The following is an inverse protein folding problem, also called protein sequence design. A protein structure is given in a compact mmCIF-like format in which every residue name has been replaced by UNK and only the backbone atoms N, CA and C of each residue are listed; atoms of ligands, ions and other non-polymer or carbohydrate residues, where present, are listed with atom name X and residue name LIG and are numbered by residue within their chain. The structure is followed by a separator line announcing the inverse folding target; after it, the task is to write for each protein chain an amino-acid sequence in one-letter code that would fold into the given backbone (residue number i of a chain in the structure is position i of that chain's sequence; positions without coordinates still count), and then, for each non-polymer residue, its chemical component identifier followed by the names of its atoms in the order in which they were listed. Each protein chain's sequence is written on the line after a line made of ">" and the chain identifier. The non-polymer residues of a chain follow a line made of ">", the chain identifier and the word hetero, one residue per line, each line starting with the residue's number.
data_IF_431113889008
#
_entry.id   IF_431113889008
#
_cell.length_a   1.000
_cell.length_b   1.000
_cell.length_c   1.000
_cell.angle_alpha   90.00
_cell.angle_beta   90.00
_cell.angle_gamma   90.00
#
_symmetry.space_group_name_H-M   'P 1'
#
loop_
_entity.id
_entity.type
_entity.pdbx_description
1 polymer ?
#
# COMPACT_ATOMS: atom_id res chain seq x y z
N UNK A 1 -1.63 16.53 10.84
CA UNK A 1 -3.01 15.52 10.32
C UNK A 1 -3.09 15.39 8.86
N UNK A 2 -2.24 14.04 7.78
CA UNK A 2 -2.43 13.92 6.74
C UNK A 2 -3.31 12.63 6.64
N UNK A 3 -4.32 12.73 5.90
CA UNK A 3 -4.84 11.30 5.40
C UNK A 3 -4.49 10.62 4.19
N UNK A 4 -4.38 9.50 3.91
CA UNK A 4 -3.87 8.48 3.00
C UNK A 4 -4.84 7.52 2.32
N UNK A 5 -5.44 7.94 1.50
CA UNK A 5 -6.61 6.89 0.87
C UNK A 5 -5.65 6.15 0.21
N UNK A 6 -6.13 4.60 0.49
CA UNK A 6 -5.88 3.54 0.19
C UNK A 6 -6.71 2.33 -0.52
N UNK A 7 -5.82 1.46 -1.43
CA UNK A 7 -6.81 0.79 -1.86
C UNK A 7 -5.94 -0.67 -2.25
N UNK A 8 -6.70 -1.96 -1.82
CA UNK A 8 -5.93 -3.04 -2.07
C UNK A 8 -5.87 -3.71 -3.42
N UNK A 9 -4.76 -4.03 -4.24
CA UNK A 9 -4.71 -4.30 -6.00
C UNK A 9 -6.10 -5.30 -5.55
N UNK A 10 -6.59 -4.90 -7.02
CA UNK A 10 -7.66 -6.77 -7.68
C UNK A 10 -8.88 -6.19 -6.92
N UNK A 11 -8.72 -4.40 -6.29
CA UNK A 11 -10.36 -3.99 -5.78
C UNK A 11 -11.12 -2.85 -6.77
N UNK A 12 -11.67 -2.72 -7.05
CA UNK A 12 -12.48 -1.96 -8.95
C UNK A 12 -12.82 -0.89 -8.07
N UNK A 13 -13.49 -0.93 -6.83
CA UNK A 13 -14.65 0.74 -6.75
C UNK A 13 -13.63 1.36 -5.28
N UNK A 14 -13.90 2.63 -5.27
CA UNK A 14 -13.94 3.81 -4.58
C UNK A 14 -14.07 3.27 -3.12
N UNK A 15 -15.95 2.29 -3.45
CA UNK A 15 -16.41 2.21 -1.90
C UNK A 15 -15.45 1.08 -1.01
N UNK A 16 -14.13 0.61 -2.01
CA UNK A 16 -13.58 -0.28 -1.23
C UNK A 16 -12.02 0.26 -0.11
N UNK A 17 -12.23 1.46 -0.77
CA UNK A 17 -11.17 2.30 0.03
C UNK A 17 -10.80 2.27 1.15
N UNK A 18 -9.54 2.99 2.07
CA UNK A 18 -10.01 3.14 3.20
C UNK A 18 -8.87 3.92 3.45
N UNK A 19 -8.85 5.36 4.58
CA UNK A 19 -7.89 6.12 4.83
C UNK A 19 -7.46 5.73 6.10
N UNK A 20 -5.88 6.06 5.95
CA UNK A 20 -5.18 6.09 7.08
C UNK A 20 -4.22 7.20 7.49
N UNK A 21 -4.79 7.73 8.38
CA UNK A 21 -4.45 9.28 9.11
C UNK A 21 -2.94 8.97 9.85
N UNK A 22 -2.05 9.62 9.36
CA UNK A 22 -0.96 9.81 10.04
C UNK A 22 -1.08 11.06 10.72
N UNK A 23 -0.78 10.98 12.36
CA UNK A 23 -0.71 11.79 13.09
C UNK A 23 0.77 12.71 13.06
N UNK A 24 0.83 13.71 13.75
CA UNK A 24 1.66 14.40 14.68
C UNK A 24 3.56 13.68 14.13
N UNK A 25 2.31 12.42 15.72
CA UNK A 25 3.53 11.27 16.10
C UNK A 25 2.75 10.36 16.22
N UNK A 26 3.27 9.29 15.60
CA UNK A 26 2.76 7.52 15.32
C UNK A 26 3.42 7.14 16.07
N UNK A 27 2.55 5.90 16.77
CA UNK A 27 2.89 4.56 16.96
C UNK A 27 3.37 3.78 16.29
N UNK A 28 4.71 3.67 16.18
CA UNK A 28 5.58 2.55 14.97
C UNK A 28 6.68 1.89 16.02
N UNK A 29 5.86 0.57 16.17
CA UNK A 29 5.95 -0.51 16.83
C UNK A 29 6.11 -0.64 18.38
N UNK A 30 5.67 0.58 19.12
CA UNK A 30 6.04 0.96 20.38
C UNK A 30 6.96 2.29 20.58
N UNK A 31 7.24 2.44 19.07
CA UNK A 31 8.37 3.87 19.08
C UNK A 31 7.54 4.97 18.55
N UNK A 32 7.26 6.15 19.04
CA UNK A 32 6.63 7.47 18.55
C UNK A 32 7.72 8.27 17.87
N UNK A 33 6.99 8.03 16.67
CA UNK A 33 8.53 8.65 15.28
C UNK A 33 7.13 9.87 14.66
N UNK A 34 7.58 11.14 14.70
CA UNK A 34 7.21 12.17 14.14
C UNK A 34 6.93 11.86 12.78
N UNK A 35 5.53 13.12 12.70
CA UNK A 35 5.72 12.73 10.40
C UNK A 35 6.72 13.40 9.86
N UNK A 36 7.58 14.06 10.32
CA UNK A 36 8.48 14.76 9.28
C UNK A 36 9.71 14.17 9.15
N UNK A 37 9.78 12.72 10.16
CA UNK A 37 10.76 11.55 10.32
C UNK A 37 10.62 10.33 9.50
N UNK A 38 8.86 10.31 9.79
CA UNK A 38 8.54 8.75 8.97
C UNK A 38 8.82 8.31 7.63
N UNK A 39 8.90 7.47 7.41
CA UNK A 39 9.40 6.33 6.48
C UNK A 39 8.14 5.77 5.57
N UNK A 40 8.61 5.68 4.37
CA UNK A 40 7.20 4.54 3.96
C UNK A 40 7.56 3.53 4.17
N UNK A 41 8.26 2.91 4.93
CA UNK A 41 8.89 1.70 5.95
C UNK A 41 7.54 1.54 7.36
N UNK A 42 7.57 2.96 7.78
CA UNK A 42 6.52 3.13 9.02
C UNK A 42 5.26 2.93 8.34
N UNK A 43 4.83 3.72 7.06
CA UNK A 43 3.59 3.97 6.23
C UNK A 43 3.74 1.91 6.51
N UNK A 44 4.02 1.05 5.54
CA UNK A 44 3.41 0.20 5.68
C UNK A 44 2.96 -0.31 6.69
N UNK A 45 4.01 -0.30 7.56
CA UNK A 45 3.12 -0.78 8.95
C UNK A 45 1.83 -0.35 9.44
N UNK A 46 1.65 0.75 9.28
CA UNK A 46 0.42 1.93 9.67
C UNK A 46 -0.63 1.29 8.37
N UNK A 47 -0.51 1.39 7.35
CA UNK A 47 -1.52 0.00 6.52
C UNK A 47 -1.72 -0.99 7.02
N UNK A 48 -0.86 -2.09 6.67
CA UNK A 48 -0.99 -3.64 7.69
C UNK A 48 -1.72 -3.23 9.01
N UNK A 49 -0.91 -2.53 10.19
CA UNK A 49 -1.62 -1.98 11.42
C UNK A 49 -3.10 -2.09 10.85
N UNK A 50 -3.48 -0.99 10.41
CA UNK A 50 -5.25 -0.99 9.83
C UNK A 50 -6.00 -2.42 8.97
N UNK A 51 -5.10 -3.18 8.75
CA UNK A 51 -5.82 -4.19 7.65
C UNK A 51 -5.58 -5.67 8.31
N UNK A 52 -4.52 -5.74 9.01
CA UNK A 52 -4.06 -7.10 9.67
C UNK A 52 -5.11 -8.09 9.93
N UNK A 53 -5.87 -7.68 10.51
CA UNK A 53 -7.19 -8.42 10.57
C UNK A 53 -7.82 -9.56 9.92
N UNK A 54 -7.66 -8.91 8.05
CA UNK A 54 -7.68 -9.20 6.56
C UNK A 54 -6.85 -9.47 6.12
N UNK A 55 -5.85 -9.38 5.76
CA UNK A 55 -4.76 -9.63 4.85
C UNK A 55 -4.62 -10.33 4.96
N UNK A 56 -4.36 -11.19 6.29
CA UNK A 56 -3.70 -12.82 6.85
C UNK A 56 -2.21 -13.08 7.09
N UNK A 57 -1.24 -11.56 6.72
CA UNK A 57 0.29 -11.24 6.39
C UNK A 57 0.47 -11.14 8.30
N UNK A 58 1.47 -11.82 8.34
CA UNK A 58 2.39 -11.25 9.96
C UNK A 58 2.97 -10.14 9.52
N UNK A 59 3.62 -9.70 8.72
CA UNK A 59 5.09 -8.72 8.29
C UNK A 59 4.18 -7.97 7.56
N UNK A 60 4.83 -6.43 7.71
CA UNK A 60 4.43 -5.41 6.72
C UNK A 60 5.51 -5.47 5.60
N UNK A 61 6.74 -5.29 5.68
CA UNK A 61 8.18 -5.26 5.22
C UNK A 61 8.07 -5.80 3.92
N UNK A 62 6.55 -7.02 3.97
CA UNK A 62 6.91 -7.81 2.09
C UNK A 62 5.69 -6.99 1.28
N UNK A 63 4.74 -6.27 2.13
CA UNK A 63 3.72 -5.47 1.17
C UNK A 63 4.35 -4.32 0.27
N UNK A 64 4.05 -4.14 -0.93
CA UNK A 64 4.61 -3.38 -2.11
C UNK A 64 3.56 -2.04 -1.67
N UNK A 65 4.30 -0.60 -2.14
CA UNK A 65 3.46 -0.39 -2.01
C UNK A 65 3.52 0.72 -3.09
N UNK A 66 2.69 1.55 -3.97
CA UNK A 66 2.74 2.04 -4.77
C UNK A 66 2.05 3.31 -5.21
N UNK A 67 2.62 4.48 -5.05
CA UNK A 67 1.94 5.69 -4.98
C UNK A 67 1.45 6.06 -6.36
N UNK A 68 0.26 6.62 -6.53
CA UNK A 68 -0.60 7.04 -7.28
C UNK A 68 -1.56 8.00 -7.46
N UNK A 69 -2.71 8.87 -8.12
CA UNK A 69 -3.44 9.80 -7.96
C UNK A 69 -4.36 9.70 -8.88
N UNK A 70 -5.49 8.83 -8.38
CA UNK A 70 -6.49 8.31 -9.39
C UNK A 70 -7.79 9.10 -8.77
N UNK A 71 -8.53 9.79 -9.56
CA UNK A 71 -9.84 10.28 -9.38
C UNK A 71 -11.02 9.68 -8.98
N UNK A 72 -12.24 10.23 -8.15
CA UNK A 72 -13.73 9.43 -8.13
C UNK A 72 -13.92 8.82 -9.63
N UNK A 73 -13.80 9.85 -10.89
CA UNK A 73 -14.51 10.05 -12.06
C UNK A 73 -13.52 8.97 -12.92
N UNK A 74 -12.41 8.50 -12.47
CA UNK A 74 -11.47 7.79 -13.51
C UNK A 74 -11.64 6.49 -12.45
N UNK A 75 -12.43 5.90 -11.46
CA UNK A 75 -12.58 4.34 -11.09
C UNK A 75 -12.88 3.49 -12.37
N UNK A 76 -12.97 3.80 -13.51
CA UNK A 76 -13.10 2.70 -14.46
C UNK A 76 -11.86 2.22 -14.85
N UNK A 77 -10.72 2.65 -14.74
CA UNK A 77 -9.27 2.86 -14.57
C UNK A 77 -8.83 1.44 -14.07
N UNK A 78 -9.34 0.75 -13.05
CA UNK A 78 -9.17 -0.18 -12.01
C UNK A 78 -9.36 -0.95 -12.15
N UNK A 79 -10.68 -1.02 -12.83
CA UNK A 79 -11.12 -2.42 -13.90
C UNK A 79 -10.54 -3.60 -14.14
N UNK A 80 -9.42 -3.34 -14.79
CA UNK A 80 -8.10 -3.79 -15.62
C UNK A 80 -6.99 -3.79 -14.87
N UNK A 81 -6.53 -3.49 -13.72
CA UNK A 81 -5.73 -3.39 -13.00
C UNK A 81 -5.34 -4.45 -11.75
N UNK A 82 -4.35 -5.29 -11.90
CA UNK A 82 -4.53 -6.80 -11.26
C UNK A 82 -3.04 -7.08 -11.26
N UNK A 83 -2.26 -6.73 -12.00
CA UNK A 83 -0.33 -6.62 -11.36
C UNK A 83 0.16 -5.14 -11.17
N UNK A 84 1.01 -5.69 -10.69
CA UNK A 84 2.52 -4.34 -10.66
C UNK A 84 2.32 -3.48 -11.99
N UNK A 85 2.52 -4.32 -12.87
CA UNK A 85 2.59 -3.99 -14.31
C UNK A 85 1.43 -2.94 -14.64
N UNK A 86 0.57 -3.58 -14.37
CA UNK A 86 -0.56 -2.41 -15.01
C UNK A 86 -0.82 -1.42 -13.94
N UNK A 87 -0.72 -1.54 -12.72
CA UNK A 87 -0.73 -0.18 -12.47
C UNK A 87 0.77 1.30 -12.36
N UNK A 88 1.02 0.54 -13.13
CA UNK A 88 2.38 1.49 -13.61
C UNK A 88 2.20 1.89 -14.90
N UNK A 89 1.52 0.95 -15.87
CA UNK A 89 0.95 1.35 -17.39
C UNK A 89 0.29 2.18 -17.43
N UNK A 90 -1.03 1.58 -16.85
CA UNK A 90 -2.56 2.42 -16.77
C UNK A 90 -2.43 3.54 -15.97
N UNK A 91 -1.76 3.26 -14.52
CA UNK A 91 -2.26 4.07 -13.32
C UNK A 91 -1.06 5.37 -13.33
N UNK A 92 -0.02 5.09 -14.48
CA UNK A 92 1.53 6.25 -13.76
C UNK A 92 1.85 5.95 -12.28
N UNK A 93 1.27 4.60 -11.84
CA UNK A 93 1.97 4.62 -10.13
C UNK A 93 3.22 4.36 -10.38
N UNK A 94 3.94 4.88 -8.79
CA UNK A 94 5.66 5.05 -8.96
C UNK A 94 5.57 4.01 -7.53
N UNK A 95 6.76 2.97 -7.65
CA UNK A 95 6.86 1.67 -6.45
C UNK A 95 7.64 2.77 -5.26
N UNK A 96 7.20 2.63 -4.36
CA UNK A 96 7.70 3.84 -3.25
C UNK A 96 8.76 3.00 -2.32
N UNK A 97 10.24 3.47 -2.14
CA UNK A 97 11.05 2.96 -1.71
C UNK A 97 10.77 2.97 -0.34
N UNK A 98 11.07 1.91 0.96
CA UNK A 98 11.00 1.86 1.90
C UNK A 98 11.73 3.05 2.62
N UNK A 99 13.07 3.24 2.36
CA UNK A 99 13.90 4.37 3.15
C UNK A 99 13.30 5.80 2.87
N UNK A 100 12.40 6.40 1.94
CA UNK A 100 12.00 7.61 1.38
C UNK A 100 11.05 8.14 2.51
N UNK A 101 11.40 9.67 2.81
CA UNK A 101 10.42 10.18 3.90
C UNK A 101 8.98 10.40 3.21
N UNK A 102 7.53 10.27 3.75
CA UNK A 102 6.31 10.51 3.19
C UNK A 102 6.20 11.83 3.30
N UNK A 103 6.93 12.87 4.43
CA UNK A 103 6.44 13.82 3.91
C UNK A 103 7.37 14.65 2.49
N UNK A 104 8.25 14.08 1.89
CA UNK A 104 8.49 14.51 0.71
C UNK A 104 7.42 14.02 -0.39
N UNK A 105 6.99 12.63 -0.47
CA UNK A 105 6.09 12.11 -1.26
C UNK A 105 4.57 13.05 -1.17
N UNK A 106 4.09 13.12 0.43
CA UNK A 106 2.67 13.02 0.32
C UNK A 106 2.31 14.70 1.10
N UNK A 107 3.42 15.12 1.48
CA UNK A 107 3.10 16.83 2.44
C UNK A 107 3.44 17.75 1.84
N UNK A 108 4.50 17.06 0.98
CA UNK A 108 5.28 18.38 0.09
C UNK A 108 4.70 18.74 -1.23
N UNK A 109 3.80 17.56 -1.82
CA UNK A 109 2.77 17.96 -2.51
C UNK A 109 1.53 18.25 -2.37
N UNK A 110 0.97 18.79 -2.78
CA UNK A 110 -0.57 18.92 -2.40
C UNK A 110 -1.36 17.69 -3.14
N UNK A 111 -2.23 16.74 -1.96
CA UNK A 111 -2.71 15.76 -2.72
C UNK A 111 -4.24 16.44 -2.55
N UNK A 112 -4.91 15.69 -3.31
CA UNK A 112 -5.93 15.66 -3.46
C UNK A 112 -7.64 14.84 -2.60
N UNK A 113 -8.18 15.57 -1.52
CA UNK A 113 -8.72 14.78 -1.15
C UNK A 113 -9.30 13.82 -1.44
N UNK A 114 -9.65 14.19 -2.16
CA UNK A 114 -11.18 12.61 -2.51
C UNK A 114 -10.05 11.03 -3.64
N UNK A 115 -8.48 11.71 -3.85
CA UNK A 115 -8.05 10.73 -4.91
C UNK A 115 -7.54 9.61 -4.20
N UNK A 116 -7.25 8.67 -4.59
CA UNK A 116 -6.51 7.05 -4.02
C UNK A 116 -5.10 7.99 -4.52
N UNK A 117 -3.95 7.88 -3.23
CA UNK A 117 -3.46 8.05 -3.23
C UNK A 117 -1.93 6.45 -2.99
N UNK A 118 -2.55 5.77 -2.36
CA UNK A 118 -1.92 4.33 -2.46
C UNK A 118 -2.36 3.16 -2.86
N UNK A 119 -2.06 2.48 -3.96
CA UNK A 119 -2.45 1.29 -4.25
C UNK A 119 -1.12 0.10 -3.53
N UNK A 120 -1.69 -0.77 -2.35
CA UNK A 120 -1.05 -1.50 -1.88
C UNK A 120 -1.27 -3.25 -2.10
N UNK A 121 0.06 -4.02 -2.37
CA UNK A 121 -0.33 -5.63 -2.46
C UNK A 121 -0.04 -6.27 -1.59
N UNK A 122 -0.63 -6.97 -1.67
CA UNK A 122 -1.41 -8.11 -0.38
C UNK A 122 0.34 -9.40 -1.22
N UNK A 123 0.86 -9.81 -0.75
CA UNK A 123 1.86 -10.86 -0.96
C UNK A 123 1.28 -11.63 -1.31
N UNK A 124 1.79 -12.44 -2.74
CA UNK A 124 0.88 -14.01 -3.33
C UNK A 124 1.77 -14.55 -2.30
N UNK A 125 0.29 -15.45 -1.78
CA UNK A 125 1.61 -16.93 -0.96
C UNK A 125 1.42 -18.13 -2.11
N UNK A 126 0.74 -17.87 -2.79
CA UNK A 126 0.80 -18.62 -4.12
C UNK A 126 2.25 -18.12 -5.12
N UNK A 127 3.17 -18.43 -4.82
CA UNK A 127 4.43 -18.97 -5.72
C UNK A 127 3.82 -20.51 -5.73
N UNK A 128 3.77 -20.65 -7.03
CA UNK A 128 2.79 -21.88 -7.34
C UNK A 128 4.24 -22.82 -7.52
N UNK A 129 5.41 -23.47 -6.76
CA UNK A 129 6.25 -24.13 -7.39
C UNK A 129 7.43 -24.82 -6.42
N UNK A 130 6.56 -25.36 -4.84
CA UNK A 130 8.15 -25.73 -4.14
C UNK A 130 7.19 -26.95 -3.59
N UNK A 131 5.94 -27.38 -3.12
CA UNK A 131 5.30 -27.95 -2.43
C UNK A 131 5.58 -29.69 -2.44
N UNK A 132 5.41 -30.20 -4.21
CA UNK A 132 5.67 -31.27 -4.40
C UNK A 132 6.81 -32.12 -4.68
N UNK A 133 7.94 -31.51 -4.29
CA UNK A 133 9.16 -32.11 -4.71
C UNK A 133 10.12 -32.86 -3.64
N UNK A 134 9.20 -33.34 -2.53
CA UNK A 134 9.55 -33.89 -0.96
C UNK A 134 8.87 -35.29 -1.20
N UNK A 135 7.71 -36.05 -2.04
CA UNK A 135 7.15 -37.07 -1.65
C UNK A 135 8.06 -38.63 -2.91
N UNK A 136 8.62 -38.11 -3.68
CA UNK A 136 9.37 -39.18 -4.49
C UNK A 136 10.21 -39.76 -3.52
N UNK A 137 10.62 -39.58 -2.36
CA UNK A 137 11.95 -39.73 -1.80
C UNK A 137 11.32 -40.60 -0.20
N UNK A 138 10.85 -41.16 -0.05
CA UNK A 138 11.20 -42.29 1.34
C UNK A 138 9.95 -43.55 0.98
#
# INVERSE_FOLDING_TARGET
>A
MVSINCLCLGKTSFDDTFVVNIANDSDICGSLININNLRISDLKFLIWNKKKATLGINDSDIMDLWKVNIACNDENKLKHVTTEDDIKKELGGKKLVPILLVKKLFLEQSLVDENIHIIFLEPNWNDDSSVYELVELI
#
